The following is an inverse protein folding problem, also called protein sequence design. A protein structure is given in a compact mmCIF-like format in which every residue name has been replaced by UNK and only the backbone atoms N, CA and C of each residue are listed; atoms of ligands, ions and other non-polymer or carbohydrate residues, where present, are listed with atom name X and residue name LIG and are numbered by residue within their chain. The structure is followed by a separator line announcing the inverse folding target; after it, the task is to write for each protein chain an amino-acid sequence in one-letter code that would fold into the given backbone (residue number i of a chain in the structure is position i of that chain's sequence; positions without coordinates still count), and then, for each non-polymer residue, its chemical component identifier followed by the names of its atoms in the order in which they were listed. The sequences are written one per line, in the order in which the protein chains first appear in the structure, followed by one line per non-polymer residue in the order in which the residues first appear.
data_IF_808590933094
#
_entry.id   IF_808590933094
#
_cell.length_a   1.000
_cell.length_b   1.000
_cell.length_c   1.000
_cell.angle_alpha   90.00
_cell.angle_beta   90.00
_cell.angle_gamma   90.00
#
_symmetry.space_group_name_H-M   'P 1'
#
loop_
_entity.id
_entity.type
_entity.pdbx_description
1 polymer ?
#
# COMPACT_ATOMS: atom_id res chain seq x y z
N UNK A 1 22.05 -10.27 4.26
CA UNK A 1 20.99 -9.22 4.76
C UNK A 1 21.16 -9.28 6.47
N UNK A 2 20.64 -8.20 6.92
CA UNK A 2 20.95 -8.08 8.41
C UNK A 2 19.86 -8.54 9.30
N UNK A 3 20.03 -9.42 9.92
CA UNK A 3 18.70 -10.30 10.61
C UNK A 3 18.03 -9.13 11.90
N UNK A 4 18.86 -8.37 11.83
CA UNK A 4 18.28 -7.06 12.76
C UNK A 4 17.37 -6.18 12.33
N UNK A 5 17.27 -5.93 10.83
CA UNK A 5 16.83 -5.07 10.29
C UNK A 5 15.38 -6.28 9.76
N UNK A 6 15.48 -7.41 9.41
CA UNK A 6 14.36 -7.76 9.15
C UNK A 6 13.01 -7.93 10.63
N UNK A 7 13.97 -8.42 11.67
CA UNK A 7 12.83 -8.21 12.73
C UNK A 7 12.28 -7.08 12.55
N UNK A 8 13.29 -5.89 12.75
CA UNK A 8 12.47 -4.83 13.12
C UNK A 8 11.15 -4.81 11.66
N UNK A 9 11.50 -4.93 10.39
CA UNK A 9 10.40 -5.17 9.56
C UNK A 9 9.31 -5.81 10.19
N UNK A 10 9.51 -7.01 10.66
CA UNK A 10 8.16 -8.04 11.25
C UNK A 10 7.57 -7.28 11.97
N UNK A 11 8.86 -6.56 13.19
CA UNK A 11 7.50 -5.72 14.25
C UNK A 11 7.04 -4.95 13.92
N UNK A 12 7.63 -3.83 13.15
CA UNK A 12 7.00 -2.96 12.38
C UNK A 12 5.80 -2.69 11.67
N UNK A 13 5.19 -3.97 11.04
CA UNK A 13 4.40 -4.29 10.28
C UNK A 13 3.30 -4.82 10.93
N UNK A 14 3.27 -5.29 11.93
CA UNK A 14 2.54 -5.40 12.98
C UNK A 14 1.47 -4.42 14.18
N UNK A 15 2.58 -3.46 13.93
CA UNK A 15 2.18 -2.23 15.01
C UNK A 15 1.17 -1.25 14.28
N UNK A 16 0.52 -0.74 14.94
CA UNK A 16 -0.29 0.55 14.59
C UNK A 16 0.69 1.65 13.69
N UNK A 17 0.36 2.66 12.64
CA UNK A 17 1.06 2.65 11.85
C UNK A 17 1.10 4.64 12.47
N UNK A 18 1.99 4.95 12.92
CA UNK A 18 1.17 6.46 13.40
C UNK A 18 2.45 7.53 12.32
N UNK A 19 2.96 6.85 11.61
CA UNK A 19 3.80 8.06 10.19
C UNK A 19 2.75 8.70 9.58
N UNK A 20 2.80 9.83 9.63
CA UNK A 20 2.16 10.77 9.13
C UNK A 20 2.25 10.58 7.61
N UNK A 21 1.15 10.94 7.17
CA UNK A 21 1.31 10.72 5.47
C UNK A 21 1.17 11.93 4.65
N UNK A 22 1.99 12.21 3.78
CA UNK A 22 2.09 13.27 3.02
C UNK A 22 1.15 13.04 1.68
N UNK A 23 -0.15 13.11 1.95
CA UNK A 23 -1.08 13.08 0.62
C UNK A 23 -1.21 13.44 -0.50
N UNK A 24 -0.34 14.87 -0.28
CA UNK A 24 -0.21 15.89 -1.25
C UNK A 24 1.23 15.02 -2.42
N UNK A 25 2.13 14.57 -2.31
CA UNK A 25 2.97 13.77 -2.57
C UNK A 25 2.39 11.63 -2.92
N UNK A 26 1.79 11.57 -2.16
CA UNK A 26 0.94 10.17 -2.76
C UNK A 26 -0.22 10.19 -3.37
N UNK A 27 -0.88 11.20 -3.76
CA UNK A 27 -1.89 11.24 -4.47
C UNK A 27 -1.41 11.32 -6.20
N UNK A 28 0.06 11.88 -6.37
CA UNK A 28 0.72 11.69 -7.80
C UNK A 28 0.60 11.17 -8.95
N UNK A 29 0.34 9.76 -8.22
CA UNK A 29 0.48 8.51 -9.54
C UNK A 29 -0.95 8.40 -9.72
N UNK A 30 -1.95 8.73 -8.90
CA UNK A 30 -3.29 8.38 -9.13
C UNK A 30 -3.54 9.67 -9.86
N UNK A 31 -3.05 10.95 -9.68
CA UNK A 31 -3.74 12.00 -10.84
C UNK A 31 -3.10 12.17 -12.03
N UNK A 32 -1.78 10.96 -12.43
CA UNK A 32 -1.57 11.83 -14.10
C UNK A 32 -1.88 9.84 -14.42
N UNK A 33 -2.24 9.22 -13.67
CA UNK A 33 -2.90 7.75 -14.10
C UNK A 33 -4.26 8.29 -14.89
N UNK A 34 -4.87 7.40 -16.06
CA UNK A 34 -6.26 7.35 -16.47
C UNK A 34 -7.04 6.55 -15.43
N UNK A 35 -7.82 7.23 -15.31
CA UNK A 35 -9.03 6.87 -14.22
C UNK A 35 -10.08 5.70 -14.58
N UNK A 36 -10.00 4.92 -13.82
CA UNK A 36 -11.23 3.42 -13.86
C UNK A 36 -12.65 3.79 -14.04
N UNK A 37 -13.39 3.55 -14.54
CA UNK A 37 -14.87 3.53 -14.57
C UNK A 37 -15.40 3.82 -13.54
N UNK A 38 -15.15 2.75 -12.27
CA UNK A 38 -15.13 3.02 -10.79
C UNK A 38 -14.22 4.08 -10.19
N UNK A 39 -13.68 4.78 -10.35
CA UNK A 39 -12.83 5.47 -9.35
C UNK A 39 -13.70 6.24 -8.56
N UNK A 40 -13.36 5.81 -7.54
CA UNK A 40 -13.55 7.38 -6.41
C UNK A 40 -13.41 9.22 -6.30
N UNK A 41 -14.11 9.37 -7.13
CA UNK A 41 -13.46 11.26 -6.54
C UNK A 41 -13.64 11.67 -5.67
N UNK A 42 -12.99 13.16 -5.34
CA UNK A 42 -12.66 13.68 -4.59
C UNK A 42 -13.76 13.86 -3.31
N UNK A 43 -14.98 13.73 -3.96
CA UNK A 43 -16.07 14.13 -2.75
C UNK A 43 -16.18 12.60 -2.10
N UNK A 44 -16.57 12.01 -2.92
CA UNK A 44 -16.89 10.68 -2.46
C UNK A 44 -15.56 9.93 -1.35
N UNK A 45 -14.74 9.80 -1.50
CA UNK A 45 -13.02 9.88 -0.99
C UNK A 45 -13.08 10.62 0.46
N UNK A 46 -13.17 11.58 0.25
CA UNK A 46 -13.82 12.28 1.55
C UNK A 46 -14.97 12.35 2.57
N UNK A 47 -15.94 12.04 1.92
CA UNK A 47 -17.27 11.55 2.81
C UNK A 47 -16.82 9.98 3.28
N UNK A 48 -15.93 9.42 2.79
CA UNK A 48 -15.63 8.25 3.51
C UNK A 48 -14.68 8.03 4.56
N UNK A 49 -13.61 8.97 4.45
CA UNK A 49 -12.38 9.36 5.53
C UNK A 49 -11.81 8.55 5.38
N UNK A 50 -11.35 8.63 3.71
CA UNK A 50 -10.14 7.52 3.16
C UNK A 50 -8.70 8.00 3.44
N UNK A 51 -8.57 8.97 3.56
CA UNK A 51 -6.92 9.17 4.29
C UNK A 51 -6.86 8.52 5.48
N UNK A 52 -7.92 8.59 6.61
CA UNK A 52 -7.79 7.75 7.56
C UNK A 52 -7.52 6.14 7.56
N UNK A 53 -8.76 5.82 6.65
CA UNK A 53 -8.83 4.40 6.05
C UNK A 53 -7.18 4.02 5.66
N UNK A 54 -6.83 4.98 4.68
CA UNK A 54 -5.34 4.54 3.90
C UNK A 54 -4.36 4.41 4.86
N UNK A 55 -4.30 5.19 5.84
CA UNK A 55 -2.90 5.31 6.96
C UNK A 55 -3.27 4.20 7.56
N UNK A 56 -3.97 3.73 7.52
CA UNK A 56 -4.45 2.18 8.76
C UNK A 56 -3.91 1.10 7.73
N UNK A 57 -4.57 1.37 6.32
CA UNK A 57 -3.88 -0.08 5.36
C UNK A 57 -2.27 0.28 4.97
N UNK A 58 -1.66 1.10 4.88
CA UNK A 58 -0.20 1.26 4.05
C UNK A 58 0.68 0.56 4.97
N UNK A 59 1.12 -0.46 4.38
CA UNK A 59 2.42 -1.00 4.89
C UNK A 59 3.25 -0.97 3.99
N UNK A 60 3.45 -0.41 2.81
CA UNK A 60 4.38 -0.53 1.77
C UNK A 60 5.82 -0.17 1.31
N UNK A 61 6.52 0.11 2.72
CA UNK A 61 7.68 1.03 2.83
C UNK A 61 8.08 1.15 1.35
N UNK A 62 7.46 2.67 0.82
CA UNK A 62 8.27 2.99 0.11
C UNK A 62 7.39 4.03 -0.69
N UNK A 63 7.82 5.16 -0.62
CA UNK A 63 7.20 6.75 -1.62
C UNK A 63 6.47 5.93 -2.98
N UNK A 64 7.19 5.14 -3.73
CA UNK A 64 6.83 4.27 -4.80
C UNK A 64 5.51 3.53 -4.72
N UNK A 65 5.88 2.77 -4.02
CA UNK A 65 4.40 1.92 -3.47
C UNK A 65 3.11 2.39 -2.36
N UNK A 66 3.45 3.34 -1.74
CA UNK A 66 2.27 4.40 -1.11
C UNK A 66 1.47 5.31 -2.39
N UNK A 67 2.34 5.93 -3.06
CA UNK A 67 1.48 6.11 -4.31
C UNK A 67 0.84 5.00 -5.22
N UNK A 68 1.53 3.88 -4.82
CA UNK A 68 0.35 2.85 -5.99
C UNK A 68 -0.55 2.63 -4.89
N UNK A 69 -0.18 1.97 -4.23
CA UNK A 69 -1.64 1.76 -2.86
C UNK A 69 -2.53 2.66 -2.99
N UNK A 70 -2.51 4.13 -2.96
CA UNK A 70 -3.38 4.89 -2.74
C UNK A 70 -3.94 4.94 -4.34
N UNK A 71 -3.20 4.59 -5.15
CA UNK A 71 -3.81 4.99 -7.07
C UNK A 71 -4.45 3.40 -6.80
N UNK A 72 -4.63 2.41 -6.50
CA UNK A 72 -5.46 1.24 -6.42
C UNK A 72 -6.70 1.17 -5.68
N UNK A 73 -6.44 1.97 -4.25
CA UNK A 73 -7.53 2.56 -3.39
C UNK A 73 -8.74 3.66 -4.25
N UNK A 74 -7.98 4.38 -5.02
CA UNK A 74 -8.66 5.48 -5.88
C UNK A 74 -9.63 4.90 -7.29
N UNK A 75 -8.90 3.86 -7.55
CA UNK A 75 -9.44 3.10 -8.83
C UNK A 75 -10.03 1.58 -8.09
N UNK A 76 -11.31 1.49 -8.23
CA UNK A 76 -11.79 0.23 -7.61
C UNK A 76 -11.66 -0.78 -8.47
N UNK A 77 -11.79 -1.97 -8.43
CA UNK A 77 -11.91 -3.09 -9.92
C UNK A 77 -12.73 -4.32 -9.47
N UNK A 78 -13.50 -4.05 -10.44
CA UNK A 78 -15.11 -5.20 -10.26
C UNK A 78 -14.54 -6.27 -10.85
N UNK A 79 -13.84 -6.65 -12.21
CA UNK A 79 -13.49 -7.50 -12.82
C UNK A 79 -12.58 -8.76 -11.68
N UNK A 80 -13.29 -9.97 -11.78
CA UNK A 80 -13.56 -10.66 -10.71
C UNK A 80 -12.06 -11.83 -11.34
N UNK A 81 -11.34 -11.81 -12.85
CA UNK A 81 -10.16 -12.33 -12.99
C UNK A 81 -9.04 -11.91 -12.26
N UNK A 82 -9.12 -10.34 -12.34
CA UNK A 82 -8.27 -9.33 -11.97
C UNK A 82 -8.54 -9.67 -10.54
N UNK A 83 -9.30 -9.27 -9.39
CA UNK A 83 -9.81 -9.73 -7.99
C UNK A 83 -8.95 -10.75 -7.33
N UNK A 84 -9.30 -12.22 -8.08
CA UNK A 84 -8.66 -13.70 -8.05
C UNK A 84 -7.49 -13.69 -8.45
N UNK A 85 -6.86 -13.07 -8.89
CA UNK A 85 -5.36 -12.79 -9.28
C UNK A 85 -4.55 -11.76 -8.59
N UNK A 86 -5.19 -10.88 -7.71
CA UNK A 86 -4.59 -9.77 -6.19
C UNK A 86 -4.91 -11.12 -5.12
N UNK A 87 -6.43 -11.80 -5.06
CA UNK A 87 -6.25 -12.75 -3.78
C UNK A 87 -5.02 -13.57 -3.81
N UNK A 88 -4.87 -14.22 -4.74
CA UNK A 88 -3.67 -15.13 -4.68
C UNK A 88 -2.52 -14.58 -4.34
N UNK A 89 -2.43 -13.22 -4.79
CA UNK A 89 -1.04 -13.02 -4.51
C UNK A 89 -0.95 -12.51 -3.46
N UNK A 90 -2.12 -11.96 -2.28
CA UNK A 90 -1.82 -11.41 -1.25
C UNK A 90 -2.12 -12.76 -0.29
N UNK A 91 -2.81 -13.61 -0.38
CA UNK A 91 -2.72 -15.43 0.02
C UNK A 91 -1.62 -15.48 0.28
N UNK A 92 -0.64 -15.84 -0.90
CA UNK A 92 0.72 -16.32 -0.67
C UNK A 92 1.75 -15.45 0.30
N UNK A 93 1.79 -13.88 0.12
CA UNK A 93 1.96 -13.15 1.17
C UNK A 93 1.68 -13.47 2.60
N UNK A 94 0.41 -13.83 2.62
CA UNK A 94 -0.01 -14.25 4.22
C UNK A 94 0.49 -15.02 4.80
N UNK A 95 0.41 -16.78 3.86
CA UNK A 95 1.38 -17.61 4.13
C UNK A 95 2.67 -17.68 4.18
N UNK A 96 2.96 -16.91 3.73
CA UNK A 96 4.95 -16.23 3.43
C UNK A 96 5.30 -15.70 4.23
N UNK A 97 5.25 -15.00 5.34
CA UNK A 97 5.68 -14.07 6.00
C UNK A 97 7.12 -13.51 6.06
N UNK A 98 8.28 -14.51 5.69
CA UNK A 98 9.38 -14.28 5.78
C UNK A 98 9.61 -13.99 4.53
N UNK A 99 8.91 -14.02 3.36
CA UNK A 99 9.24 -13.33 2.28
C UNK A 99 8.53 -12.08 2.13
N UNK A 100 7.36 -11.88 2.24
CA UNK A 100 6.89 -10.52 2.52
C UNK A 100 7.72 -9.67 3.30
N UNK A 101 7.99 -9.81 4.04
CA UNK A 101 9.31 -9.12 5.18
C UNK A 101 10.63 -8.49 4.03
N UNK A 102 11.03 -9.86 3.42
CA UNK A 102 12.24 -9.93 2.35
C UNK A 102 12.00 -9.00 1.57
N UNK A 103 10.68 -8.85 1.03
CA UNK A 103 10.36 -7.93 -0.54
C UNK A 103 10.23 -6.21 0.31
N UNK A 104 9.50 -6.31 1.34
CA UNK A 104 9.36 -5.62 2.24
C UNK A 104 11.20 -4.52 2.24
N UNK A 105 11.33 -5.15 2.64
CA UNK A 105 13.23 -4.74 3.54
C UNK A 105 13.93 -4.39 1.90
N UNK A 106 13.57 -4.80 1.13
CA UNK A 106 14.08 -4.40 -0.22
C UNK A 106 13.67 -3.06 -0.28
N UNK A 107 12.51 -2.38 -0.62
CA UNK A 107 11.69 -1.36 -0.54
C UNK A 107 12.44 -0.45 0.69
N UNK A 108 12.53 -0.91 1.79
CA UNK A 108 12.76 0.48 2.83
C UNK A 108 14.55 0.58 2.63
N UNK A 109 15.41 -0.36 2.18
CA UNK A 109 16.69 0.36 1.65
C UNK A 109 16.69 1.15 0.52
N UNK A 110 15.63 1.58 -0.22
CA UNK A 110 16.16 2.19 -1.17
C UNK A 110 15.53 3.71 -0.94
N UNK A 111 15.76 3.63 0.43
CA UNK A 111 15.87 5.05 0.90
C UNK A 111 14.11 5.58 1.50
N UNK A 112 13.38 4.72 1.72
CA UNK A 112 12.08 5.04 2.36
C UNK A 112 12.90 5.52 4.27
N UNK A 113 12.45 6.87 4.66
CA UNK A 113 12.48 7.39 5.41
C UNK A 113 11.40 8.28 6.20
#
# INVERSE_FOLDING_TARGET
MSKIKLNYIKEDSKRDNERVRNFKSIRRLFDIRPKTEYFLDEQSFNDLDMNRVYEKFDRTYSSAGESALYSMIRNIIIDEKELNRRNNIISFFKDNEDKKCQVQMHFFNMGFA
#
